data_IF_715238933135
#
_entry.id   IF_715238933135
#
_cell.length_a   1.000
_cell.length_b   1.000
_cell.length_c   1.000
_cell.angle_alpha   90.00
_cell.angle_beta   90.00
_cell.angle_gamma   90.00
#
_symmetry.space_group_name_H-M   'P 1'
#
loop_
_entity.id
_entity.type
_entity.pdbx_description
1 polymer ?
#
# COMPACT_ATOMS: atom_id res chain seq x y z
N UNK A 1 -14.84 4.69 -25.18
CA UNK A 1 -15.83 3.49 -24.95
C UNK A 1 -16.15 2.66 -26.37
N UNK A 2 -15.89 1.14 -26.03
CA UNK A 2 -15.98 0.13 -27.11
C UNK A 2 -17.07 -1.06 -26.72
N UNK A 3 -17.81 -1.43 -27.55
CA UNK A 3 -18.71 -2.40 -27.51
C UNK A 3 -19.02 -3.26 -28.65
N UNK A 4 -19.28 -4.24 -28.38
CA UNK A 4 -20.25 -5.36 -29.17
C UNK A 4 -21.60 -4.91 -29.90
N UNK A 5 -22.38 -4.25 -29.13
CA UNK A 5 -23.82 -4.02 -29.10
C UNK A 5 -24.50 -4.41 -28.37
N UNK A 6 -23.81 -5.16 -27.44
CA UNK A 6 -24.70 -5.91 -25.88
C UNK A 6 -23.88 -5.48 -24.36
N UNK A 7 -22.56 -5.14 -25.00
CA UNK A 7 -21.73 -4.85 -23.23
C UNK A 7 -20.10 -3.41 -23.91
N UNK A 8 -20.93 -2.75 -22.83
CA UNK A 8 -19.41 -1.87 -23.03
C UNK A 8 -18.33 -2.00 -22.37
N UNK A 9 -16.75 -1.79 -23.22
CA UNK A 9 -15.62 -1.36 -22.79
C UNK A 9 -14.77 -0.47 -22.78
N UNK A 10 -13.86 -0.65 -21.73
CA UNK A 10 -12.62 0.68 -21.78
C UNK A 10 -12.32 0.43 -23.26
N UNK A 11 -11.78 1.32 -24.21
CA UNK A 11 -10.96 1.64 -25.10
C UNK A 11 -9.64 1.53 -25.00
N UNK A 12 -8.39 1.43 -25.18
CA UNK A 12 -7.41 1.47 -24.82
C UNK A 12 -6.81 3.12 -25.13
N UNK A 13 -7.79 3.88 -24.99
CA UNK A 13 -7.47 5.63 -25.17
C UNK A 13 -7.20 5.82 -23.61
N UNK A 14 -8.14 5.17 -22.73
CA UNK A 14 -7.83 5.27 -21.44
C UNK A 14 -6.49 5.35 -21.05
N UNK A 15 -5.73 4.76 -21.55
CA UNK A 15 -4.01 4.38 -21.31
C UNK A 15 -3.51 5.35 -21.44
N UNK A 16 -3.77 6.44 -22.27
CA UNK A 16 -3.47 8.07 -22.17
C UNK A 16 -3.61 8.73 -20.98
N UNK A 17 -4.71 8.47 -20.49
CA UNK A 17 -4.68 9.25 -19.19
C UNK A 17 -3.58 8.77 -17.86
N UNK A 18 -3.54 7.48 -17.85
CA UNK A 18 -2.88 6.89 -17.37
C UNK A 18 -1.67 7.30 -17.47
N UNK A 19 -0.83 7.15 -18.73
CA UNK A 19 0.40 7.60 -19.16
C UNK A 19 0.89 8.89 -19.06
N UNK A 20 -0.15 9.91 -19.15
CA UNK A 20 -0.13 11.61 -18.82
C UNK A 20 -0.03 11.20 -16.83
N UNK A 21 -0.86 10.79 -16.08
CA UNK A 21 -0.83 10.76 -14.86
C UNK A 21 1.12 10.31 -14.34
N UNK A 22 1.56 9.24 -15.25
CA UNK A 22 2.41 8.49 -14.50
C UNK A 22 3.72 9.46 -15.32
N UNK A 23 3.70 9.97 -16.02
CA UNK A 23 5.00 11.01 -16.77
C UNK A 23 4.73 12.14 -15.96
N UNK A 24 3.37 12.70 -15.59
CA UNK A 24 3.70 13.75 -15.01
C UNK A 24 3.14 14.09 -13.64
N UNK A 25 3.13 13.85 -12.92
CA UNK A 25 2.74 13.34 -11.45
C UNK A 25 4.28 13.06 -10.74
N UNK A 26 4.28 14.21 -9.74
CA UNK A 26 5.55 14.69 -8.85
C UNK A 26 5.90 12.96 -7.74
N UNK A 27 5.06 12.97 -7.59
CA UNK A 27 4.85 11.65 -6.52
C UNK A 27 5.27 9.98 -7.08
N UNK A 28 4.55 9.64 -8.18
CA UNK A 28 5.06 8.27 -8.82
C UNK A 28 6.86 8.35 -9.21
N UNK A 29 6.86 9.47 -10.16
CA UNK A 29 8.17 9.88 -10.60
C UNK A 29 9.29 9.90 -9.36
N UNK A 30 9.14 10.66 -8.53
CA UNK A 30 10.39 10.78 -7.10
C UNK A 30 10.43 9.70 -6.46
N UNK A 31 9.42 8.67 -6.53
CA UNK A 31 9.42 7.49 -5.33
C UNK A 31 10.28 6.17 -6.42
N UNK A 32 10.03 6.22 -7.95
CA UNK A 32 10.22 5.06 -8.28
C UNK A 32 11.51 4.41 -8.23
N UNK A 33 12.79 5.15 -8.21
CA UNK A 33 14.20 4.86 -7.87
C UNK A 33 14.28 4.12 -6.77
N UNK A 34 14.08 5.10 -5.20
CA UNK A 34 13.82 4.27 -4.04
C UNK A 34 12.98 3.20 -4.67
N UNK A 35 11.68 3.11 -5.22
CA UNK A 35 11.59 1.79 -4.89
C UNK A 35 11.91 0.47 -5.33
N UNK A 36 12.59 0.84 -6.79
CA UNK A 36 13.59 -0.47 -6.86
C UNK A 36 14.60 -0.71 -6.10
N UNK A 37 15.22 0.48 -5.77
CA UNK A 37 16.34 -0.01 -4.57
C UNK A 37 16.02 -0.72 -3.64
N UNK A 38 14.94 -0.60 -2.76
CA UNK A 38 14.44 -0.72 -1.69
C UNK A 38 14.00 -2.57 -1.96
N UNK A 39 13.19 -2.76 -3.56
CA UNK A 39 12.44 -3.93 -3.50
C UNK A 39 14.30 -4.96 -3.78
N UNK A 40 14.93 -4.88 -4.09
CA UNK A 40 16.36 -5.57 -4.66
C UNK A 40 17.01 -5.48 -3.48
N UNK A 41 17.17 -4.08 -2.27
CA UNK A 41 17.88 -4.79 -1.49
C UNK A 41 16.70 -6.08 -0.10
N UNK A 42 15.73 -5.69 -0.14
CA UNK A 42 14.76 -6.45 0.48
C UNK A 42 14.32 -8.16 0.23
N UNK A 43 14.58 -8.13 -1.03
CA UNK A 43 14.04 -8.96 -2.19
C UNK A 43 12.17 -9.02 -1.68
N UNK A 44 11.96 -7.89 -1.24
CA UNK A 44 10.28 -8.14 -1.85
C UNK A 44 9.31 -7.46 -2.63
N UNK A 45 8.62 -7.65 -2.81
CA UNK A 45 7.31 -6.52 -3.55
C UNK A 45 7.04 -5.15 -2.89
N UNK A 46 7.16 -3.67 -3.23
CA UNK A 46 6.88 -2.93 -2.39
C UNK A 46 6.39 -1.83 -2.97
N UNK A 47 5.32 -0.95 -2.59
CA UNK A 47 4.20 0.03 -3.43
C UNK A 47 4.03 1.56 -2.67
N UNK A 48 4.21 2.21 -3.40
CA UNK A 48 3.43 3.54 -2.73
C UNK A 48 2.20 3.75 -2.94
N UNK A 49 0.93 3.99 -2.10
CA UNK A 49 -0.33 4.20 -2.06
C UNK A 49 -0.23 5.35 -1.44
N UNK A 50 -1.65 6.12 -2.38
CA UNK A 50 -2.56 7.46 -2.07
C UNK A 50 -3.93 6.70 -1.32
N UNK A 51 -4.51 7.84 -0.38
CA UNK A 51 -5.86 7.32 0.33
C UNK A 51 -6.76 7.96 -0.64
N UNK A 52 -8.07 7.59 -1.19
CA UNK A 52 -8.96 7.55 -2.25
C UNK A 52 -10.32 7.23 -1.37
N UNK A 53 -10.86 7.74 -1.11
CA UNK A 53 -12.05 7.61 -0.16
C UNK A 53 -12.06 6.48 1.02
N UNK A 54 -12.49 5.25 0.61
CA UNK A 54 -13.02 4.23 1.03
C UNK A 54 -11.66 3.25 0.95
N UNK A 55 -10.34 3.15 -0.20
CA UNK A 55 -9.49 2.65 -0.87
C UNK A 55 -8.38 3.06 -0.42
N UNK A 56 -7.07 2.95 -0.71
CA UNK A 56 -5.76 3.32 -1.37
C UNK A 56 -5.85 2.70 -2.71
N UNK A 57 -4.82 3.71 -3.22
CA UNK A 57 -4.75 3.40 -4.90
C UNK A 57 -2.96 3.18 -4.49
N UNK A 58 -2.72 2.26 -5.20
CA UNK A 58 -1.10 2.27 -5.88
C UNK A 58 -0.73 2.71 -6.92
N UNK A 59 0.13 4.00 -6.57
CA UNK A 59 0.57 4.94 -7.46
C UNK A 59 1.79 4.46 -8.23
N UNK A 60 2.35 4.02 -7.41
CA UNK A 60 4.33 3.28 -7.93
C UNK A 60 3.97 2.30 -7.07
N UNK A 61 5.69 0.89 -7.93
CA UNK A 61 5.67 -0.02 -7.27
C UNK A 61 7.06 -0.36 -7.51
N UNK A 62 7.81 -0.75 -6.65
CA UNK A 62 8.54 -1.95 -7.20
C UNK A 62 8.66 -3.37 -6.87
N UNK A 63 9.18 -3.89 -7.98
CA UNK A 63 8.88 -5.61 -8.02
C UNK A 63 10.47 -5.76 -8.12
N UNK A 64 10.35 -6.99 -6.88
CA UNK A 64 11.74 -8.10 -7.08
C UNK A 64 11.57 -9.10 -7.72
N UNK A 65 12.54 -9.59 -8.55
CA UNK A 65 12.43 -10.79 -9.90
C UNK A 65 13.45 -11.36 -9.19
N UNK A 66 12.95 -12.66 -8.83
CA UNK A 66 13.76 -13.80 -8.72
C UNK A 66 14.66 -13.95 -9.88
N UNK A 67 15.56 -14.08 -10.26
CA UNK A 67 16.64 -15.21 -11.47
C UNK A 67 16.12 -16.39 -11.64
N UNK A 68 16.04 -17.20 -10.39
CA UNK A 68 15.34 -18.42 -10.29
C UNK A 68 13.72 -18.83 -10.68
N UNK A 69 13.79 -20.16 -11.41
CA UNK A 69 12.47 -20.25 -11.80
C UNK A 69 11.21 -20.48 -10.71
N UNK A 70 11.78 -20.99 -9.60
CA UNK A 70 10.93 -21.67 -8.58
C UNK A 70 10.64 -20.99 -7.04
N UNK A 71 11.68 -19.38 -7.48
CA UNK A 71 11.03 -18.98 -6.29
C UNK A 71 10.22 -17.56 -7.38
N UNK A 72 9.99 -17.70 -8.32
CA UNK A 72 9.00 -17.24 -9.16
C UNK A 72 7.72 -17.59 -8.54
N UNK A 73 7.16 -18.63 -8.06
CA UNK A 73 6.01 -19.22 -8.05
C UNK A 73 5.29 -18.01 -7.07
N UNK A 74 6.02 -17.80 -5.72
CA UNK A 74 5.43 -17.29 -4.58
C UNK A 74 5.62 -16.20 -4.42
N UNK A 75 6.28 -15.16 -5.62
CA UNK A 75 6.80 -14.09 -5.65
C UNK A 75 4.88 -13.54 -7.36
N UNK A 76 4.78 -14.73 -7.74
CA UNK A 76 3.83 -14.16 -9.16
C UNK A 76 2.11 -14.67 -8.34
N UNK A 77 1.99 -14.81 -7.56
CA UNK A 77 0.80 -14.56 -6.66
C UNK A 77 -0.10 -12.89 -6.71
N UNK A 78 1.01 -12.58 -5.89
CA UNK A 78 1.00 -10.69 -5.77
C UNK A 78 1.41 -10.35 -6.54
N UNK A 79 1.95 -10.64 -7.85
CA UNK A 79 2.76 -9.84 -9.05
C UNK A 79 1.61 -9.68 -9.96
N UNK A 80 0.83 -11.11 -10.49
CA UNK A 80 -0.14 -10.63 -11.09
C UNK A 80 -1.84 -9.67 -10.90
N UNK A 81 -2.29 -9.62 -9.38
CA UNK A 81 -3.09 -9.08 -9.30
C UNK A 81 -2.71 -7.47 -8.80
N UNK A 82 -1.65 -7.39 -8.14
CA UNK A 82 -1.47 -5.77 -8.49
C UNK A 82 -0.70 -4.84 -9.14
N UNK A 83 -0.71 -3.68 -10.10
CA UNK A 83 -0.30 -2.64 -10.47
C UNK A 83 -0.54 -1.59 -10.00
N UNK A 84 -0.26 -0.81 -10.84
CA UNK A 84 -0.25 0.78 -10.21
C UNK A 84 -2.10 0.86 -10.74
N UNK A 85 -2.59 1.60 -10.15
CA UNK A 85 -3.95 1.71 -10.19
C UNK A 85 -4.77 0.75 -9.26
N UNK A 86 -4.33 -0.05 -9.21
CA UNK A 86 -5.35 -1.17 -7.93
C UNK A 86 -5.41 -0.64 -6.89
N UNK A 87 -7.25 -0.76 -6.45
CA UNK A 87 -7.54 -0.41 -5.36
C UNK A 87 -7.86 -1.41 -4.04
N UNK A 88 -7.56 -1.05 -3.19
CA UNK A 88 -7.48 -2.08 -2.06
C UNK A 88 -8.13 -1.28 -0.70
N UNK A 89 -9.13 -2.26 -0.52
CA UNK A 89 -9.58 -1.59 1.20
C UNK A 89 -8.40 -0.99 2.28
N UNK A 90 -8.74 0.42 2.46
CA UNK A 90 -7.68 1.04 3.56
C UNK A 90 -7.98 0.29 4.84
N UNK A 91 -9.45 0.00 5.41
CA UNK A 91 -9.54 -0.77 6.80
C UNK A 91 -8.09 -2.54 6.58
N UNK A 92 -8.00 -2.88 5.95
CA UNK A 92 -7.67 -3.69 5.65
C UNK A 92 -6.30 -3.93 5.38
N UNK A 93 -5.82 -2.95 4.81
CA UNK A 93 -4.31 -3.14 4.26
C UNK A 93 -3.62 -1.75 5.23
N UNK A 94 -2.06 -2.48 5.31
CA UNK A 94 -0.43 -1.49 5.99
C UNK A 94 -0.71 0.09 5.81
N UNK A 95 -0.84 -0.26 4.14
CA UNK A 95 -0.40 1.54 3.72
C UNK A 95 -1.73 2.33 4.29
N UNK A 96 -2.89 1.34 4.20
CA UNK A 96 -4.23 2.49 4.47
C UNK A 96 -4.53 2.83 5.99
N UNK A 97 -4.32 1.61 6.58
CA UNK A 97 -4.86 1.73 8.10
C UNK A 97 -3.11 3.42 8.16
N UNK A 98 -2.07 2.99 8.05
CA UNK A 98 -0.63 4.57 7.95
C UNK A 98 -1.74 5.59 7.36
N UNK A 99 -2.09 5.70 6.73
CA UNK A 99 -3.25 6.54 6.02
C UNK A 99 -4.07 7.83 7.02
N UNK A 100 -4.81 6.47 7.44
CA UNK A 100 -6.12 6.62 8.10
C UNK A 100 -5.81 7.29 9.91
N UNK A 101 -4.66 6.44 10.43
CA UNK A 101 -4.14 7.01 11.23
C UNK A 101 -3.69 8.17 11.38
N UNK A 102 -3.22 9.08 10.63
CA UNK A 102 -2.73 10.26 10.12
C UNK A 102 -3.74 11.17 9.85
N UNK A 103 -5.45 11.01 9.95
CA UNK A 103 -5.77 11.93 9.26
C UNK A 103 -6.24 12.67 10.92
N UNK A 104 -7.10 13.75 10.68
CA UNK A 104 -7.30 14.28 12.12
C UNK A 104 -8.93 13.50 12.53
N UNK A 105 -8.66 13.98 13.91
CA UNK A 105 -9.87 12.80 14.43
C UNK A 105 -11.35 12.79 14.27
N UNK A 106 -11.65 14.25 13.57
CA UNK A 106 -13.09 14.57 12.83
C UNK A 106 -12.89 13.83 11.40
N UNK A 107 -11.80 14.02 10.58
CA UNK A 107 -11.80 13.33 9.38
C UNK A 107 -11.71 11.93 9.00
N UNK A 108 -11.01 11.61 10.19
CA UNK A 108 -11.23 9.66 10.52
C UNK A 108 -12.91 9.61 11.59
N UNK A 109 -13.62 10.35 11.89
CA UNK A 109 -14.64 10.04 12.90
C UNK A 109 -15.92 9.75 11.61
N UNK A 110 -15.23 10.99 10.38
CA UNK A 110 -16.43 11.12 8.87
C UNK A 110 -16.18 9.68 8.49
N UNK A 111 -14.77 9.28 7.90
CA UNK A 111 -14.84 8.15 7.39
C UNK A 111 -15.02 7.48 8.25
N UNK A 112 -15.36 6.65 9.61
CA UNK A 112 -15.74 5.57 10.10
C UNK A 112 -17.05 5.61 9.73
N UNK A 113 -17.70 6.70 9.71
CA UNK A 113 -19.39 6.58 9.61
C UNK A 113 -19.77 6.45 8.22
N UNK A 114 -18.98 6.64 7.24
CA UNK A 114 -19.65 6.53 5.69
C UNK A 114 -18.62 5.14 5.35
N UNK A 115 -17.98 4.56 5.88
CA UNK A 115 -17.24 3.37 5.41
C UNK A 115 -17.53 2.30 6.44
N UNK A 116 -17.82 0.98 5.52
CA UNK A 116 -18.08 -0.24 6.39
C UNK A 116 -16.74 -1.20 6.56
N UNK A 117 -16.49 -1.56 7.53
CA UNK A 117 -14.92 -2.53 8.33
C UNK A 117 -15.69 -3.64 7.33
N UNK A 118 -15.41 -4.11 5.64
CA UNK A 118 -15.81 -5.63 5.63
C UNK A 118 -14.74 -6.59 6.45
N UNK A 119 -15.38 -7.67 6.23
CA UNK A 119 -14.59 -9.20 6.95
C UNK A 119 -13.74 -9.39 5.62
N UNK A 120 -12.88 -9.67 5.58
CA UNK A 120 -11.81 -10.18 4.24
C UNK A 120 -11.54 -11.35 4.55
N UNK A 121 -10.71 -11.98 5.83
CA UNK A 121 -10.06 -12.51 6.35
C UNK A 121 -10.55 -12.95 7.73
N UNK A 122 -10.29 -14.02 8.43
CA UNK A 122 -10.20 -14.24 10.12
C UNK A 122 -9.80 -13.16 10.42
N UNK A 123 -8.54 -12.90 10.38
CA UNK A 123 -7.97 -11.89 10.79
C UNK A 123 -8.40 -10.09 10.94
N UNK A 124 -8.89 -10.16 9.86
CA UNK A 124 -9.86 -8.43 9.63
C UNK A 124 -9.86 -7.99 10.72
N UNK A 125 -9.91 -6.45 11.03
CA UNK A 125 -10.69 -5.75 12.28
C UNK A 125 -12.10 -5.38 11.33
N UNK A 126 -12.96 -5.76 12.28
CA UNK A 126 -14.29 -4.97 11.73
C UNK A 126 -15.32 -4.32 12.70
N UNK A 127 -14.76 -4.12 13.69
CA UNK A 127 -15.55 -3.21 14.79
C UNK A 127 -14.60 -1.85 15.18
N UNK A 128 -15.24 -1.05 14.49
CA UNK A 128 -15.06 0.55 14.85
C UNK A 128 -13.89 1.01 15.96
N UNK A 129 -14.36 0.26 17.05
CA UNK A 129 -13.81 0.62 18.53
C UNK A 129 -12.17 0.17 18.82
N UNK A 130 -12.11 -1.28 18.10
CA UNK A 130 -11.08 -1.96 18.02
C UNK A 130 -10.14 -1.40 16.81
N UNK A 131 -10.40 -0.76 15.79
CA UNK A 131 -10.00 -0.31 14.51
C UNK A 131 -9.19 0.81 15.40
N UNK A 132 -10.00 1.66 16.13
CA UNK A 132 -9.49 2.84 16.25
C UNK A 132 -8.35 2.82 17.34
N UNK A 133 -8.46 2.29 17.70
CA UNK A 133 -7.59 1.85 18.75
C UNK A 133 -5.97 1.47 18.27
N UNK A 134 -6.48 0.62 17.53
CA UNK A 134 -4.98 -0.04 16.33
C UNK A 134 -4.64 1.64 15.62
N UNK A 135 -5.35 2.00 14.72
CA UNK A 135 -4.97 3.60 14.39
C UNK A 135 -4.09 4.46 15.12
N UNK A 136 -4.62 4.40 16.32
CA UNK A 136 -3.91 5.03 17.27
C UNK A 136 -2.37 4.59 18.18
N UNK A 137 -2.52 3.45 17.80
CA UNK A 137 -0.86 3.13 18.00
C UNK A 137 -0.10 3.30 16.75
N UNK A 138 -1.24 3.03 15.60
CA UNK A 138 -0.10 3.14 14.50
C UNK A 138 0.58 4.48 14.15
N UNK A 139 -0.41 5.80 14.41
CA UNK A 139 0.09 7.03 14.62
C UNK A 139 1.14 7.28 15.63
N UNK A 140 1.15 6.74 16.81
CA UNK A 140 2.23 6.77 17.86
C UNK A 140 3.22 6.02 17.29
N UNK A 141 3.47 4.67 16.88
CA UNK A 141 4.98 3.87 16.61
C UNK A 141 5.22 4.81 15.31
N UNK A 142 4.58 5.42 14.34
CA UNK A 142 4.57 6.08 13.03
C UNK A 142 5.03 4.72 12.11
N UNK A 143 4.32 3.46 12.21
CA UNK A 143 4.00 2.51 11.06
C UNK A 143 2.80 1.65 11.35
N UNK A 144 2.50 1.24 10.76
CA UNK A 144 1.28 0.12 9.95
C UNK A 144 1.97 -1.19 9.76
N UNK A 145 1.40 -2.64 10.62
CA UNK A 145 1.25 -4.28 10.01
C UNK A 145 0.07 -4.51 9.88
N UNK A 146 0.10 -5.03 8.76
CA UNK A 146 -1.06 -6.15 8.70
C UNK A 146 -1.15 -7.34 8.57
N UNK A 147 -1.08 -7.98 9.31
CA UNK A 147 -0.99 -9.30 9.28
C UNK A 147 -2.24 -10.24 8.93
N UNK A 148 -2.41 -10.41 7.64
CA UNK A 148 -3.45 -11.36 6.58
C UNK A 148 -4.87 -10.54 6.74
N UNK A 149 -4.99 -9.69 6.78
CA UNK A 149 -5.91 -8.72 6.84
C UNK A 149 -6.60 -8.53 5.80
N UNK A 150 -5.94 -8.36 4.64
CA UNK A 150 -6.58 -8.20 3.58
C UNK A 150 -6.81 -9.91 2.66
N UNK A 151 -5.65 -10.31 3.06
CA UNK A 151 -5.63 -11.88 2.19
C UNK A 151 -4.88 -12.67 3.11
N UNK A 152 -5.47 -14.07 3.21
CA UNK A 152 -4.48 -15.00 4.08
C UNK A 152 -3.37 -15.26 3.41
N UNK A 153 -2.19 -15.94 4.26
CA UNK A 153 -0.77 -15.78 3.84
C UNK A 153 0.13 -14.78 3.34
N UNK A 154 -0.56 -13.65 3.56
CA UNK A 154 -0.26 -12.21 3.44
C UNK A 154 0.11 -10.82 4.07
N UNK A 155 1.22 -11.07 4.58
CA UNK A 155 1.82 -9.78 5.35
C UNK A 155 2.53 -8.90 4.57
N UNK A 156 2.12 -7.28 5.29
CA UNK A 156 2.09 -6.17 4.66
C UNK A 156 3.04 -5.05 6.21
N UNK A 157 3.85 -4.50 5.82
CA UNK A 157 4.44 -3.46 6.73
C UNK A 157 4.83 -2.02 6.02
N UNK A 158 3.88 -1.12 6.63
CA UNK A 158 4.14 0.53 6.48
C UNK A 158 4.19 1.29 6.98
N UNK A 159 5.14 2.33 5.92
CA UNK A 159 5.07 4.17 7.02
C UNK A 159 4.48 5.06 6.17
N UNK A 160 4.15 6.13 7.07
CA UNK A 160 4.01 7.17 5.81
C UNK A 160 4.97 7.88 5.30
N UNK A 161 4.79 8.35 4.10
CA UNK A 161 5.54 9.35 3.42
C UNK A 161 5.06 10.57 3.67
N UNK A 162 5.69 11.83 4.28
CA UNK A 162 5.35 12.45 4.17
C UNK A 162 6.08 14.23 3.53
N UNK A 163 5.68 14.72 2.90
CA UNK A 163 6.43 15.99 2.31
C UNK A 163 6.86 17.16 3.20
N UNK A 164 7.73 18.08 2.44
CA UNK A 164 8.67 18.96 3.21
C UNK A 164 8.02 19.50 4.63
N UNK A 165 6.79 19.93 4.34
CA UNK A 165 5.75 20.54 5.43
C UNK A 165 5.08 19.34 6.77
N UNK A 166 5.67 17.89 6.55
CA UNK A 166 5.40 16.66 7.55
C UNK A 166 4.00 16.57 7.43
N UNK A 167 3.16 16.95 6.39
CA UNK A 167 2.02 16.12 5.96
C UNK A 167 2.23 15.19 5.33
N UNK A 168 1.60 13.85 6.13
CA UNK A 168 1.04 12.49 5.48
C UNK A 168 0.40 12.50 3.66
N UNK A 169 1.32 12.33 2.73
CA UNK A 169 0.66 12.66 1.70
C UNK A 169 0.42 11.16 1.00
N UNK A 170 1.30 10.19 1.13
CA UNK A 170 0.93 9.22 0.98
C UNK A 170 1.70 8.05 1.89
N UNK A 171 1.65 6.82 1.61
CA UNK A 171 2.30 5.23 2.36
C UNK A 171 3.23 4.45 1.52
N UNK A 172 3.93 3.95 2.54
CA UNK A 172 5.31 3.02 1.53
C UNK A 172 4.98 1.95 2.12
N UNK A 173 4.99 0.56 1.86
CA UNK A 173 5.00 -0.75 2.18
C UNK A 173 5.90 -1.76 1.26
N UNK A 174 6.79 -2.83 2.46
CA UNK A 174 6.53 -4.01 2.04
C UNK A 174 5.76 -4.80 2.13
N UNK A 175 5.37 -5.42 0.98
CA UNK A 175 4.81 -7.08 1.50
C UNK A 175 5.47 -8.13 1.43
N UNK A 176 5.06 -9.22 2.11
CA UNK A 176 5.58 -10.18 1.84
C UNK A 176 4.21 -11.23 1.62
N UNK A 177 4.68 -12.46 0.40
CA UNK A 177 3.53 -13.61 0.12
C UNK A 177 4.07 -14.74 0.71
N UNK A 178 3.43 -15.58 1.31
CA UNK A 178 3.96 -17.50 1.89
C UNK A 178 3.73 -17.02 3.40
N UNK A 179 3.31 -18.97 3.37
CA UNK A 179 3.17 -19.26 4.74
C UNK A 179 4.16 -19.56 5.68
N UNK A 180 4.20 -19.00 6.79
CA UNK A 180 5.13 -19.57 7.91
C UNK A 180 6.01 -17.92 8.09
N UNK A 181 5.98 -17.08 8.87
CA UNK A 181 6.15 -15.93 9.07
C UNK A 181 6.26 -15.80 11.08
N UNK A 182 7.61 -15.27 11.25
CA UNK A 182 7.55 -14.94 12.45
C UNK A 182 7.67 -13.26 12.57
N UNK A 183 6.45 -13.21 12.59
CA UNK A 183 6.05 -11.65 12.47
C UNK A 183 6.96 -10.60 13.36
N UNK A 184 7.66 -10.71 14.13
CA UNK A 184 8.38 -10.07 15.24
C UNK A 184 9.68 -9.79 14.00
N UNK A 185 10.63 -10.46 13.26
CA UNK A 185 11.24 -10.24 12.31
C UNK A 185 11.26 -9.00 11.49
N UNK A 186 10.12 -9.65 10.72
CA UNK A 186 9.76 -8.35 9.81
C UNK A 186 10.00 -6.81 9.85
N UNK A 187 9.27 -6.88 11.03
CA UNK A 187 9.10 -5.27 11.73
C UNK A 187 10.23 -5.04 12.45
N UNK A 188 11.46 -6.36 13.04
CA UNK A 188 12.67 -5.11 13.13
C UNK A 188 13.55 -5.31 11.78
N UNK A 189 13.64 -6.16 11.20
CA UNK A 189 14.71 -6.33 9.90
C UNK A 189 14.20 -4.70 8.77
N UNK A 190 13.13 -4.74 8.26
CA UNK A 190 12.43 -4.04 7.37
C UNK A 190 12.47 -2.83 7.53
N UNK A 191 11.66 -2.80 8.87
CA UNK A 191 11.20 -0.94 9.38
C UNK A 191 12.25 0.40 9.35
N UNK A 192 13.79 -0.42 9.33
CA UNK A 192 14.96 1.03 9.66
C UNK A 192 15.14 1.49 7.82
N UNK A 193 15.07 -0.07 7.45
CA UNK A 193 15.02 0.57 5.59
C UNK A 193 13.80 1.51 5.01
N UNK A 194 12.20 0.94 5.72
CA UNK A 194 11.14 1.59 5.34
C UNK A 194 11.36 2.96 5.67
N UNK A 195 11.82 3.37 6.84
CA UNK A 195 11.65 4.42 7.70
C UNK A 195 12.70 5.71 6.30
N UNK A 196 14.39 4.99 6.47
CA UNK A 196 15.43 5.88 6.06
C UNK A 196 14.67 5.83 4.84
N UNK A 197 14.21 5.12 3.72
CA UNK A 197 13.81 5.54 2.14
C UNK A 197 12.52 6.57 2.27
N UNK A 198 11.81 6.66 3.32
CA UNK A 198 10.68 7.34 3.44
C UNK A 198 11.44 8.73 3.96
N UNK A 199 12.42 8.97 4.69
CA UNK A 199 12.64 10.17 4.79
C UNK A 199 13.89 10.75 3.87
N UNK A 200 14.36 10.01 2.74
CA UNK A 200 15.11 10.05 1.91
C UNK A 200 13.93 10.59 0.79
N UNK A 201 12.96 10.06 0.86
CA UNK A 201 12.05 10.97 -0.04
C UNK A 201 11.67 12.72 0.31
N UNK A 202 11.66 12.70 1.60
CA UNK A 202 10.61 14.08 2.29
C UNK A 202 11.04 15.40 1.37
N UNK A 203 12.14 15.76 0.49
CA UNK A 203 12.53 16.40 -0.10
C UNK A 203 11.95 16.51 -1.48
N UNK A 204 12.14 15.54 -1.95
CA UNK A 204 11.51 14.74 -3.11
C UNK A 204 10.30 14.87 -3.62
N UNK A 205 8.69 15.23 -2.71
CA UNK A 205 7.58 14.24 -2.35
C UNK A 205 6.76 16.04 -2.20
#
# INVERSE_FOLDING_TARGET
>A
LETDGQYYWLSAKVLGFTGSYLSGARLPRSVQPSLHQLSAATRLSCSVAVLQKDAVMIVARGIWQAADTNAKANSMVLAYGLHVGTRLPAHATSTGQVLLANLSSEALDAWLEENTLSRLTAHTVTQAKVFRQKLKRIAKQDYGYAKQEHELGVDALAVPLRNERGETIAALNLVRSGAGSDAPHLANEWLPLLQQTAQSLRLLI
#
